data_IF_388457586612
#
_entry.id   IF_388457586612
#
_cell.length_a   1.000
_cell.length_b   1.000
_cell.length_c   1.000
_cell.angle_alpha   90.00
_cell.angle_beta   90.00
_cell.angle_gamma   90.00
#
_symmetry.space_group_name_H-M   'P 1'
#
loop_
_entity.id
_entity.type
_entity.pdbx_description
1 polymer ?
#
# COMPACT_ATOMS: atom_id res chain seq x y z
N UNK A 1 19.04 -3.36 16.87
CA UNK A 1 19.33 -2.01 15.97
C UNK A 1 19.04 -2.09 14.61
N UNK A 2 19.93 -2.73 14.00
CA UNK A 2 19.44 -2.64 12.74
C UNK A 2 17.85 -2.90 12.09
N UNK A 3 17.24 -3.92 12.12
CA UNK A 3 16.00 -4.59 12.32
C UNK A 3 15.20 -2.94 12.59
N UNK A 4 14.96 -2.68 13.84
CA UNK A 4 14.48 -1.69 13.63
C UNK A 4 14.58 -0.30 12.82
N UNK A 5 15.82 -0.05 12.32
CA UNK A 5 15.51 1.61 11.48
C UNK A 5 15.24 1.16 10.26
N UNK A 6 14.83 -0.79 10.04
CA UNK A 6 15.00 -0.78 8.60
C UNK A 6 13.04 -0.63 8.53
N UNK A 7 12.25 -1.52 9.78
CA UNK A 7 11.19 -1.40 9.47
C UNK A 7 10.25 0.03 9.64
N UNK A 8 11.39 1.27 10.38
CA UNK A 8 10.86 2.94 10.49
C UNK A 8 11.24 3.32 9.00
N UNK A 9 12.19 3.08 8.44
CA UNK A 9 12.80 3.28 6.76
C UNK A 9 10.82 2.62 5.90
N UNK A 10 10.75 1.43 5.98
CA UNK A 10 9.96 1.25 5.23
C UNK A 10 8.25 1.61 5.56
N UNK A 11 7.97 2.20 6.88
CA UNK A 11 7.28 2.66 7.16
C UNK A 11 7.08 4.77 6.78
N UNK A 12 8.63 4.88 6.69
CA UNK A 12 8.33 6.19 6.36
C UNK A 12 8.24 6.22 4.39
N UNK A 13 8.57 5.38 3.79
CA UNK A 13 8.51 4.82 2.87
C UNK A 13 7.08 4.86 2.12
N UNK A 14 6.17 4.27 2.87
CA UNK A 14 4.85 3.59 2.54
C UNK A 14 4.00 5.25 3.05
N UNK A 15 3.85 5.61 4.21
CA UNK A 15 3.41 6.63 4.47
C UNK A 15 3.17 8.06 3.63
N UNK A 16 4.72 8.37 3.35
CA UNK A 16 4.96 9.05 2.38
C UNK A 16 4.48 9.00 0.81
N UNK A 17 4.30 7.67 0.42
CA UNK A 17 3.78 7.12 -0.99
C UNK A 17 2.40 6.92 -1.09
N UNK A 18 1.31 6.84 0.33
CA UNK A 18 0.29 7.38 0.57
C UNK A 18 -0.23 8.19 0.32
N UNK A 19 0.62 9.42 1.06
CA UNK A 19 0.48 10.86 1.54
C UNK A 19 0.44 11.67 0.10
N UNK A 20 1.26 11.54 -0.93
CA UNK A 20 1.85 11.61 -2.04
C UNK A 20 0.85 11.20 -3.33
N UNK A 21 -0.15 10.08 -3.33
CA UNK A 21 -0.87 9.48 -4.14
C UNK A 21 -2.59 9.78 -3.70
N UNK A 22 -2.37 9.94 -2.52
CA UNK A 22 -3.87 10.40 -1.81
C UNK A 22 -4.74 11.98 -3.06
N UNK A 23 -3.65 12.71 -3.65
CA UNK A 23 -3.74 13.42 -4.33
C UNK A 23 -4.10 13.61 -5.92
N UNK A 24 -3.82 12.41 -6.29
CA UNK A 24 -4.28 12.07 -7.65
C UNK A 24 -5.65 11.60 -7.81
N UNK A 25 -6.19 12.09 -7.92
CA UNK A 25 -7.73 12.02 -8.11
C UNK A 25 -8.31 12.37 -9.46
N UNK A 26 -8.04 12.54 -10.63
CA UNK A 26 -8.71 13.14 -11.57
C UNK A 26 -9.93 12.95 -12.09
N UNK A 27 -10.84 14.02 -11.28
CA UNK A 27 -12.14 14.06 -11.65
C UNK A 27 -12.53 13.76 -12.59
N UNK A 28 -12.49 12.37 -13.19
CA UNK A 28 -13.48 11.95 -14.63
C UNK A 28 -14.32 12.99 -15.32
N UNK A 29 -14.47 14.12 -14.99
CA UNK A 29 -15.45 15.38 -15.40
C UNK A 29 -14.56 16.23 -16.59
N UNK A 30 -14.89 16.09 -18.02
CA UNK A 30 -13.77 17.03 -18.42
C UNK A 30 -13.86 16.70 -20.63
N UNK A 31 -14.22 15.51 -20.13
CA UNK A 31 -13.80 14.87 -22.16
C UNK A 31 -14.94 14.46 -23.05
N UNK A 32 -16.18 15.05 -22.26
CA UNK A 32 -17.66 14.82 -22.91
C UNK A 32 -17.94 16.05 -24.07
N UNK A 33 -17.47 17.23 -24.07
CA UNK A 33 -17.82 18.47 -24.42
C UNK A 33 -17.37 19.29 -25.54
N UNK A 34 -16.54 18.67 -26.56
CA UNK A 34 -15.88 19.16 -27.54
C UNK A 34 -16.33 18.56 -29.08
N UNK A 35 -17.11 17.52 -29.17
CA UNK A 35 -17.70 17.04 -30.31
C UNK A 35 -18.82 18.12 -31.44
N UNK A 36 -19.20 19.09 -30.50
CA UNK A 36 -20.48 19.83 -30.66
C UNK A 36 -19.73 21.19 -31.54
N UNK A 37 -18.66 21.46 -31.89
CA UNK A 37 -18.78 22.79 -32.17
C UNK A 37 -17.67 23.14 -33.89
N UNK A 38 -18.02 21.89 -34.64
CA UNK A 38 -17.59 22.25 -35.98
C UNK A 38 -18.17 21.90 -36.90
N UNK A 39 -19.37 22.11 -36.90
CA UNK A 39 -19.58 22.55 -38.00
C UNK A 39 -19.82 23.69 -38.81
N UNK A 40 -18.81 24.21 -39.28
CA UNK A 40 -18.99 25.17 -40.40
C UNK A 40 -17.14 26.69 -40.19
N UNK A 41 -16.33 25.56 -40.61
CA UNK A 41 -14.82 26.38 -41.34
C UNK A 41 -14.44 25.68 -42.65
N UNK A 42 -13.70 26.50 -43.08
CA UNK A 42 -12.96 26.58 -44.61
C UNK A 42 -11.79 25.63 -44.43
N UNK A 43 -11.45 25.24 -45.67
CA UNK A 43 -10.55 24.15 -45.42
C UNK A 43 -9.14 24.57 -45.52
N UNK A 44 -8.77 25.59 -44.71
CA UNK A 44 -7.59 26.18 -44.03
C UNK A 44 -7.64 25.57 -42.20
N UNK A 45 -8.88 25.57 -41.46
CA UNK A 45 -9.11 25.11 -40.46
C UNK A 45 -9.42 23.95 -40.52
N UNK A 46 -9.57 22.60 -40.91
CA UNK A 46 -9.47 21.56 -41.57
C UNK A 46 -8.10 21.09 -41.41
N UNK A 47 -7.33 21.77 -42.29
CA UNK A 47 -5.60 21.65 -42.04
C UNK A 47 -5.15 21.74 -40.68
N UNK A 48 -5.23 22.40 -39.78
CA UNK A 48 -5.08 22.65 -38.71
C UNK A 48 -5.06 21.69 -37.71
N UNK A 49 -6.67 21.84 -37.68
CA UNK A 49 -7.39 20.82 -36.93
C UNK A 49 -6.72 19.50 -36.94
N UNK A 50 -6.60 18.89 -38.31
CA UNK A 50 -5.48 17.74 -39.08
C UNK A 50 -4.13 17.60 -38.27
N UNK A 51 -3.37 18.29 -38.29
CA UNK A 51 -2.26 19.12 -38.01
C UNK A 51 -2.30 18.68 -36.37
N UNK A 52 -3.29 19.41 -35.83
CA UNK A 52 -3.20 19.26 -34.24
C UNK A 52 -3.64 17.87 -33.40
N UNK A 53 -3.95 16.90 -34.23
CA UNK A 53 -4.72 15.56 -34.04
C UNK A 53 -3.64 14.86 -34.36
N UNK A 54 -2.33 15.00 -35.51
CA UNK A 54 -1.14 14.54 -35.57
C UNK A 54 -0.32 14.63 -34.36
N UNK A 55 -0.15 15.72 -33.84
CA UNK A 55 0.95 16.50 -32.58
C UNK A 55 0.20 15.69 -31.25
N UNK A 56 -1.40 15.43 -31.39
CA UNK A 56 -1.64 15.05 -29.94
C UNK A 56 -1.81 13.27 -30.26
N UNK A 57 -1.52 12.56 -31.07
CA UNK A 57 -0.93 11.36 -31.43
C UNK A 57 0.26 11.16 -30.64
N UNK A 58 1.27 11.70 -30.12
CA UNK A 58 2.63 11.60 -29.93
C UNK A 58 2.67 11.51 -28.47
N UNK A 59 1.45 11.81 -27.55
CA UNK A 59 1.36 12.16 -25.78
C UNK A 59 0.01 10.87 -25.70
N UNK A 60 -0.12 9.96 -26.36
CA UNK A 60 -0.63 8.91 -25.33
C UNK A 60 0.27 8.40 -24.11
N UNK A 61 0.75 9.34 -23.46
CA UNK A 61 1.27 8.28 -22.24
C UNK A 61 0.03 7.35 -21.64
N UNK A 62 0.54 6.58 -21.71
CA UNK A 62 -0.84 5.48 -21.28
C UNK A 62 -0.56 5.68 -19.81
N UNK A 63 -1.85 6.18 -19.67
CA UNK A 63 -1.99 6.55 -17.95
C UNK A 63 -2.62 5.58 -17.47
N UNK A 64 -3.02 4.12 -18.58
CA UNK A 64 -3.33 2.81 -18.04
C UNK A 64 -2.05 1.95 -17.44
N UNK A 65 -0.87 2.16 -18.05
CA UNK A 65 0.18 1.28 -17.95
C UNK A 65 0.86 2.27 -16.48
N UNK A 66 0.72 3.17 -16.48
CA UNK A 66 1.59 4.54 -15.31
C UNK A 66 0.62 3.95 -14.17
N UNK A 67 -0.37 4.02 -14.36
CA UNK A 67 -1.47 3.71 -13.02
C UNK A 67 -1.47 2.22 -12.58
N UNK A 68 -1.27 1.59 -13.25
CA UNK A 68 -0.78 -0.20 -13.00
C UNK A 68 0.56 -0.60 -12.20
N UNK A 69 1.66 0.14 -13.02
CA UNK A 69 2.75 0.54 -12.33
C UNK A 69 2.70 0.65 -11.17
N UNK A 70 2.40 1.68 -10.97
CA UNK A 70 2.06 2.53 -9.42
C UNK A 70 1.16 1.38 -8.06
N UNK A 71 0.33 1.04 -9.05
CA UNK A 71 -0.54 0.22 -8.01
C UNK A 71 0.52 -1.42 -7.89
N UNK A 72 0.79 -1.81 -8.57
CA UNK A 72 1.87 -2.72 -8.59
C UNK A 72 2.72 -2.66 -7.14
N UNK A 73 3.70 -1.25 -7.35
CA UNK A 73 4.88 -0.94 -6.74
C UNK A 73 3.97 -0.54 -5.10
N UNK A 74 2.52 -0.34 -5.36
CA UNK A 74 2.27 0.18 -3.98
C UNK A 74 1.81 -1.25 -3.19
N UNK A 75 1.38 -2.53 -4.12
CA UNK A 75 1.18 -3.74 -3.49
C UNK A 75 2.65 -4.43 -2.89
N UNK A 76 3.89 -4.23 -3.59
CA UNK A 76 4.65 -4.73 -3.26
C UNK A 76 5.59 -3.93 -1.58
N UNK A 77 5.11 -3.25 -1.78
CA UNK A 77 5.36 -2.18 -0.41
C UNK A 77 4.53 -2.43 1.06
N UNK A 78 3.74 -2.61 0.45
CA UNK A 78 2.77 -3.28 1.50
C UNK A 78 3.20 -4.67 2.34
N UNK A 79 3.25 -5.29 1.28
CA UNK A 79 3.99 -6.27 1.45
C UNK A 79 5.33 -6.99 2.21
N UNK A 80 5.90 -6.12 1.86
CA UNK A 80 7.33 -6.04 2.46
C UNK A 80 6.77 -4.87 3.63
N UNK A 81 6.12 -3.80 4.19
CA UNK A 81 6.13 -2.99 5.65
C UNK A 81 5.09 -4.48 6.08
N UNK A 82 4.44 -5.65 5.96
CA UNK A 82 3.77 -6.38 6.54
C UNK A 82 4.49 -7.84 6.77
N UNK A 83 5.84 -7.88 5.83
CA UNK A 83 6.93 -8.80 5.99
C UNK A 83 7.40 -8.63 7.61
N UNK A 84 7.87 -6.93 7.51
CA UNK A 84 8.55 -6.27 8.48
C UNK A 84 8.03 -6.53 9.71
N UNK A 85 6.79 -6.42 9.63
CA UNK A 85 5.96 -6.15 10.78
C UNK A 85 5.69 -7.65 11.53
N UNK A 86 5.63 -8.33 11.13
CA UNK A 86 5.28 -9.71 11.06
C UNK A 86 6.75 -10.28 11.81
N UNK A 87 8.05 -10.40 11.20
CA UNK A 87 9.34 -10.16 11.84
C UNK A 87 9.47 -9.71 12.96
N UNK A 88 9.20 -8.29 12.87
CA UNK A 88 9.15 -7.70 14.44
C UNK A 88 8.64 -7.98 15.43
N UNK A 89 6.79 -8.23 15.03
CA UNK A 89 6.51 -8.95 16.14
C UNK A 89 6.98 -10.56 16.36
N UNK A 90 7.24 -11.29 15.60
CA UNK A 90 7.97 -12.39 16.02
C UNK A 90 9.45 -12.22 17.11
N UNK A 91 9.67 -11.45 16.54
CA UNK A 91 10.80 -11.25 17.58
C UNK A 91 10.71 -10.96 18.69
N UNK A 92 10.08 -9.87 18.77
CA UNK A 92 9.44 -9.51 19.94
C UNK A 92 8.55 -10.54 20.79
N UNK A 93 7.68 -11.26 20.53
CA UNK A 93 7.42 -12.60 21.06
C UNK A 93 9.05 -13.36 21.48
N UNK A 94 10.16 -13.48 20.58
CA UNK A 94 10.69 -14.17 21.42
C UNK A 94 11.52 -13.84 22.38
N UNK A 95 11.59 -12.39 22.66
CA UNK A 95 12.28 -11.65 23.49
C UNK A 95 10.96 -11.55 24.79
N UNK A 96 9.77 -11.99 24.60
CA UNK A 96 9.19 -12.10 25.92
C UNK A 96 9.02 -13.06 26.87
N UNK A 97 9.71 -14.18 25.82
CA UNK A 97 9.35 -15.74 26.05
C UNK A 97 10.69 -15.81 27.09
N UNK A 98 11.77 -15.59 26.74
CA UNK A 98 13.28 -15.23 27.37
C UNK A 98 13.71 -14.71 28.58
N UNK A 99 12.14 -12.89 28.55
CA UNK A 99 12.85 -12.52 29.89
C UNK A 99 11.71 -12.58 30.89
N UNK A 100 12.22 -12.96 32.03
CA UNK A 100 11.32 -13.30 33.59
C UNK A 100 10.44 -12.11 34.06
N UNK A 101 11.40 -10.75 33.93
CA UNK A 101 10.22 -9.09 33.95
C UNK A 101 8.80 -9.11 33.34
N UNK A 102 7.97 -9.32 34.81
CA UNK A 102 6.84 -8.94 33.71
C UNK A 102 6.59 -7.98 33.28
N UNK A 103 6.90 -6.73 33.65
CA UNK A 103 6.45 -5.49 32.51
C UNK A 103 6.75 -5.41 31.46
N UNK A 104 8.31 -5.80 30.91
CA UNK A 104 8.78 -6.28 30.09
C UNK A 104 7.67 -7.14 29.06
N UNK A 105 7.09 -8.22 29.62
CA UNK A 105 6.52 -8.95 28.62
C UNK A 105 4.89 -8.50 28.84
N UNK A 106 4.25 -7.53 29.56
CA UNK A 106 2.97 -6.93 29.24
C UNK A 106 3.51 -6.18 28.08
N UNK A 107 4.49 -5.38 27.93
CA UNK A 107 4.82 -4.68 26.83
C UNK A 107 4.84 -5.32 25.50
N UNK A 108 5.77 -6.24 25.50
CA UNK A 108 6.07 -7.27 24.92
C UNK A 108 4.22 -7.60 23.76
N UNK A 109 3.42 -8.07 24.95
CA UNK A 109 2.58 -8.52 24.11
C UNK A 109 1.25 -7.46 23.70
N UNK A 110 1.64 -6.07 24.44
CA UNK A 110 0.50 -5.18 23.63
C UNK A 110 1.74 -4.50 22.27
N UNK A 111 2.75 -4.41 22.10
CA UNK A 111 3.37 -4.02 20.85
C UNK A 111 3.29 -5.41 19.61
N UNK A 112 2.96 -6.49 19.91
CA UNK A 112 2.75 -7.61 19.36
C UNK A 112 0.54 -7.48 18.97
N UNK A 113 0.21 -7.15 19.96
CA UNK A 113 -1.58 -6.88 19.51
C UNK A 113 -1.36 -5.99 18.55
N UNK A 114 -0.67 -4.32 18.49
CA UNK A 114 -0.68 -3.65 18.19
C UNK A 114 -0.11 -3.59 15.98
N UNK A 115 1.01 -4.75 16.31
CA UNK A 115 1.30 -5.43 15.21
C UNK A 115 0.50 -6.50 14.37
N UNK A 116 -0.70 -7.56 15.22
CA UNK A 116 -1.59 -7.65 14.68
C UNK A 116 -2.58 -7.04 13.92
N UNK A 117 -3.45 -6.24 14.48
CA UNK A 117 -4.26 -5.06 14.12
C UNK A 117 -4.00 -4.30 13.15
N UNK A 118 -2.58 -3.81 12.84
CA UNK A 118 -2.32 -3.15 11.71
C UNK A 118 -1.93 -4.53 10.90
N UNK A 119 -1.47 -6.01 10.48
CA UNK A 119 -1.56 -6.97 9.85
C UNK A 119 -2.91 -7.03 9.47
N UNK A 120 -4.11 -7.10 10.30
CA UNK A 120 -5.23 -7.25 10.09
C UNK A 120 -5.95 -6.38 9.00
N UNK A 121 -6.05 -4.48 9.47
CA UNK A 121 -6.30 -4.49 8.73
C UNK A 121 -5.53 -3.99 7.14
N UNK A 122 -4.12 -4.21 7.11
CA UNK A 122 -3.83 -3.70 5.67
C UNK A 122 -4.02 -5.18 4.87
N UNK A 123 -3.99 -5.95 5.39
CA UNK A 123 -4.22 -7.63 4.64
C UNK A 123 -5.23 -7.73 3.75
N UNK A 124 -6.26 -7.05 3.85
CA UNK A 124 -7.42 -6.88 3.30
C UNK A 124 -7.46 -5.65 1.98
N UNK A 125 -6.54 -5.03 1.88
CA UNK A 125 -5.74 -4.49 0.86
C UNK A 125 -5.02 -4.72 -0.63
N UNK A 126 -4.40 -6.06 0.01
CA UNK A 126 -3.88 -7.02 -0.72
C UNK A 126 -4.53 -7.67 -1.92
N UNK A 127 -4.26 -7.41 -3.14
CA UNK A 127 -4.88 -8.11 -4.47
C UNK A 127 -4.88 -9.65 -4.66
N UNK A 128 -3.37 -10.18 -4.34
CA UNK A 128 -2.75 -11.46 -4.07
C UNK A 128 -3.70 -12.26 -2.88
N UNK A 129 -4.74 -13.23 -3.37
CA UNK A 129 -5.24 -14.22 -2.55
C UNK A 129 -4.13 -14.61 -1.50
N UNK A 130 -3.24 -15.29 -2.45
CA UNK A 130 -2.58 -16.22 -1.87
C UNK A 130 -1.60 -15.57 -0.17
N UNK A 131 -1.15 -14.45 -1.08
CA UNK A 131 -0.26 -13.85 -0.04
C UNK A 131 -1.15 -13.45 1.33
N UNK A 132 -2.43 -12.83 0.98
CA UNK A 132 -3.23 -12.37 1.70
C UNK A 132 -3.72 -13.51 3.13
N UNK A 133 -4.15 -14.59 2.66
CA UNK A 133 -4.07 -15.63 3.71
C UNK A 133 -2.69 -15.97 4.30
N UNK A 134 -1.91 -16.07 3.48
CA UNK A 134 -0.75 -16.06 4.39
C UNK A 134 -0.40 -15.32 5.39
N UNK A 135 -1.14 -13.84 5.51
CA UNK A 135 -0.96 -12.87 6.08
C UNK A 135 -1.51 -13.18 7.27
N UNK A 136 -2.91 -13.14 7.01
CA UNK A 136 -4.02 -14.05 8.16
C UNK A 136 -3.78 -14.85 8.91
N UNK A 137 -3.13 -16.24 8.51
CA UNK A 137 -2.44 -17.24 9.27
C UNK A 137 -1.24 -17.06 10.09
N UNK A 138 -0.27 -15.71 9.43
CA UNK A 138 0.84 -15.08 10.67
C UNK A 138 0.01 -14.85 11.63
N UNK A 139 -1.06 -13.60 11.50
CA UNK A 139 -1.46 -13.21 12.03
C UNK A 139 -2.40 -14.14 13.24
N UNK A 140 -3.03 -15.14 13.27
CA UNK A 140 -3.44 -15.46 13.90
C UNK A 140 -2.81 -16.69 14.79
N UNK A 141 -1.47 -17.03 14.01
CA UNK A 141 -0.56 -17.66 14.97
C UNK A 141 0.06 -16.66 15.99
N UNK A 142 0.37 -15.35 15.91
CA UNK A 142 0.69 -14.95 16.73
C UNK A 142 0.03 -13.81 17.69
N UNK A 143 -1.35 -14.79 17.51
CA UNK A 143 -2.33 -13.99 18.32
C UNK A 143 -2.95 -15.77 19.34
N UNK A 144 -2.37 -16.77 18.93
CA UNK A 144 -2.74 -18.01 19.86
C UNK A 144 -1.60 -17.67 20.54
N UNK A 145 0.03 -17.17 20.08
CA UNK A 145 1.04 -16.62 20.80
C UNK A 145 0.50 -16.11 22.07
N UNK A 146 0.35 -14.89 22.16
CA UNK A 146 -0.55 -14.12 22.88
C UNK A 146 -1.70 -14.50 23.94
N UNK A 147 -2.43 -15.24 23.68
CA UNK A 147 -3.50 -16.08 24.19
C UNK A 147 -3.47 -16.90 25.20
N UNK A 148 -1.83 -17.80 24.86
CA UNK A 148 -1.27 -18.78 25.61
C UNK A 148 -0.53 -18.04 27.00
N UNK A 149 -0.08 -16.91 26.46
CA UNK A 149 0.97 -16.16 27.72
C UNK A 149 -0.23 -15.00 28.33
N UNK A 150 -1.05 -14.82 28.49
CA UNK A 150 -2.12 -13.70 29.29
C UNK A 150 -2.71 -14.69 30.06
N UNK A 151 -2.96 -16.17 29.87
CA UNK A 151 -3.09 -17.08 30.70
C UNK A 151 -2.42 -17.45 32.15
N UNK A 152 -0.72 -17.32 32.16
CA UNK A 152 0.08 -17.76 32.62
C UNK A 152 0.22 -16.29 34.06
N UNK A 153 -0.30 -14.76 33.61
CA UNK A 153 -0.29 -13.26 34.53
C UNK A 153 -1.09 -13.56 35.29
#
# INVERSE_FOLDING_TARGET
MAQLERVNECKRAFFHNVEENLWITPRAHGLRSFRSTVRGNTGRQARLARRLVKSYKLYEVDFGEELARREAQTQELMIDFLNAEVELATSICSVATSTSDRDHRKQAVRHVQAAIASIRHFQERITDSQKRDEFISKADQLQKFISSHDRDT
#
